data_IF_787452964132
#
_entry.id   IF_787452964132
#
_cell.length_a   1.000
_cell.length_b   1.000
_cell.length_c   1.000
_cell.angle_alpha   90.00
_cell.angle_beta   90.00
_cell.angle_gamma   90.00
#
_symmetry.space_group_name_H-M   'P 1'
#
loop_
_entity.id
_entity.type
_entity.pdbx_description
1 polymer ?
#
# COMPACT_ATOMS: atom_id res chain seq x y z
N UNK A 1 36.31 -68.64 12.93
CA UNK A 1 36.84 -66.89 13.17
C UNK A 1 36.63 -66.26 11.38
N UNK A 2 36.91 -67.05 10.53
CA UNK A 2 36.45 -65.89 9.23
C UNK A 2 35.32 -66.04 8.73
N UNK A 3 34.28 -66.54 9.21
CA UNK A 3 32.70 -66.27 9.12
C UNK A 3 32.21 -65.72 10.29
N UNK A 4 32.64 -65.40 11.17
CA UNK A 4 31.97 -64.00 12.20
C UNK A 4 32.50 -62.85 11.68
N UNK A 5 33.50 -62.32 11.19
CA UNK A 5 34.32 -61.07 10.91
C UNK A 5 33.18 -61.18 9.53
N UNK A 6 32.55 -62.01 8.73
CA UNK A 6 31.69 -61.27 7.69
C UNK A 6 30.79 -61.31 7.99
N UNK A 7 30.17 -61.90 8.89
CA UNK A 7 29.05 -61.19 9.96
C UNK A 7 28.69 -60.03 10.33
N UNK A 8 29.80 -59.87 11.24
CA UNK A 8 30.13 -58.51 11.40
C UNK A 8 30.31 -57.38 10.19
N UNK A 9 30.88 -57.62 9.47
CA UNK A 9 30.76 -56.57 8.42
C UNK A 9 29.54 -56.11 7.58
N UNK A 10 28.91 -57.18 7.25
CA UNK A 10 27.40 -57.22 7.02
C UNK A 10 26.62 -56.59 7.90
N UNK A 11 26.35 -56.34 9.00
CA UNK A 11 25.59 -55.60 9.91
C UNK A 11 25.89 -54.33 10.08
N UNK A 12 27.72 -54.02 9.92
CA UNK A 12 28.19 -52.61 9.59
C UNK A 12 27.35 -51.84 8.31
N UNK A 13 27.50 -52.81 7.29
CA UNK A 13 27.13 -52.42 6.18
C UNK A 13 25.61 -51.69 6.19
N UNK A 14 24.71 -52.38 6.86
CA UNK A 14 23.15 -52.26 6.91
C UNK A 14 22.63 -51.23 7.25
N UNK A 15 23.05 -50.59 7.74
CA UNK A 15 23.24 -49.40 8.98
C UNK A 15 23.55 -48.08 8.42
N UNK A 16 23.61 -47.75 7.01
CA UNK A 16 23.63 -46.43 6.71
C UNK A 16 22.77 -45.96 5.61
N UNK A 17 21.74 -46.87 5.27
CA UNK A 17 20.31 -46.35 5.38
C UNK A 17 19.33 -45.40 5.51
N UNK A 18 20.61 -43.92 5.97
CA UNK A 18 19.58 -42.92 6.89
C UNK A 18 18.70 -42.74 5.39
N UNK A 19 17.40 -42.87 5.55
CA UNK A 19 16.30 -42.33 4.81
C UNK A 19 16.16 -40.66 5.48
N UNK A 20 16.73 -40.15 4.62
CA UNK A 20 16.45 -38.64 4.44
C UNK A 20 14.84 -38.76 4.26
N UNK A 21 14.14 -38.52 5.43
CA UNK A 21 12.96 -38.21 4.94
C UNK A 21 13.22 -36.68 4.58
N UNK A 22 12.56 -36.89 3.06
CA UNK A 22 12.33 -35.74 2.57
C UNK A 22 11.08 -35.33 2.70
N UNK A 23 11.36 -34.17 3.32
CA UNK A 23 10.27 -32.78 4.04
C UNK A 23 9.34 -32.61 3.00
N UNK A 24 8.55 -33.36 2.66
CA UNK A 24 7.78 -33.22 1.49
C UNK A 24 6.57 -31.96 2.27
N UNK A 25 7.17 -30.89 2.21
CA UNK A 25 5.75 -30.00 2.07
C UNK A 25 5.05 -29.82 0.78
N UNK A 26 4.01 -30.67 1.00
CA UNK A 26 3.03 -30.72 0.44
C UNK A 26 1.97 -30.43 1.32
N UNK A 27 1.98 -29.60 1.05
CA UNK A 27 0.22 -28.36 1.24
C UNK A 27 0.79 -26.80 0.95
N UNK A 28 1.20 -26.05 0.54
CA UNK A 28 1.32 -24.20 0.20
C UNK A 28 -0.24 -25.07 -0.44
N UNK A 29 -1.05 -24.69 0.87
CA UNK A 29 -2.82 -24.45 0.91
C UNK A 29 -2.09 -23.12 0.48
N UNK A 30 -2.94 -22.56 -0.76
CA UNK A 30 -2.94 -20.98 -1.39
C UNK A 30 -4.30 -20.67 -0.95
N UNK A 31 -3.94 -19.81 0.14
CA UNK A 31 -5.25 -19.09 1.10
C UNK A 31 -5.92 -18.34 -0.09
N UNK A 32 -7.15 -18.46 -0.21
CA UNK A 32 -8.05 -18.18 -1.21
C UNK A 32 -7.97 -16.50 -0.61
N UNK A 33 -7.37 -15.53 -1.19
CA UNK A 33 -8.01 -14.19 -1.22
C UNK A 33 -9.12 -13.64 -0.24
N UNK A 34 -9.03 -14.17 1.11
CA UNK A 34 -10.15 -12.96 1.35
C UNK A 34 -10.32 -11.54 1.55
N UNK A 35 -11.00 -11.40 0.24
CA UNK A 35 -11.50 -9.46 -0.16
C UNK A 35 -12.58 -9.88 0.84
N UNK A 36 -12.18 -9.15 2.05
CA UNK A 36 -12.97 -8.32 3.00
C UNK A 36 -13.38 -6.97 2.61
N UNK A 37 -14.89 -6.85 1.89
CA UNK A 37 -15.45 -5.87 1.19
C UNK A 37 -15.89 -5.78 2.49
N UNK A 38 -15.25 -4.73 3.43
CA UNK A 38 -16.31 -4.06 4.15
C UNK A 38 -17.04 -3.13 3.48
N UNK A 39 -18.53 -2.83 3.53
CA UNK A 39 -19.18 -1.91 3.34
C UNK A 39 -19.01 -0.52 3.18
N UNK A 40 -18.20 0.00 2.04
CA UNK A 40 -17.40 1.22 2.95
C UNK A 40 -19.32 1.97 3.58
N UNK A 41 -18.96 2.06 4.40
CA UNK A 41 -20.55 2.94 5.53
C UNK A 41 -20.57 3.95 4.44
N UNK A 42 -21.40 3.90 3.84
CA UNK A 42 -22.23 5.09 3.14
C UNK A 42 -21.90 6.60 3.72
N UNK A 43 -20.85 7.16 2.71
CA UNK A 43 -21.29 8.87 2.47
C UNK A 43 -22.08 9.59 3.57
N UNK A 44 -21.00 10.23 4.93
CA UNK A 44 -21.00 11.27 5.37
C UNK A 44 -20.67 12.07 4.42
N UNK A 45 -20.99 13.54 4.05
CA UNK A 45 -20.41 14.54 3.39
C UNK A 45 -18.93 14.97 3.57
N UNK A 46 -18.30 14.09 4.08
CA UNK A 46 -16.91 13.99 4.70
C UNK A 46 -15.92 13.17 3.97
N UNK A 47 -16.70 12.46 3.04
CA UNK A 47 -15.87 11.34 2.47
C UNK A 47 -15.39 11.84 1.17
N UNK A 48 -14.13 11.92 0.52
CA UNK A 48 -14.39 11.76 -1.38
C UNK A 48 -13.59 10.79 -1.64
N UNK A 49 -13.83 10.04 -2.51
CA UNK A 49 -13.20 8.47 -2.81
C UNK A 49 -12.78 8.92 -4.41
N UNK A 50 -11.88 9.09 -4.68
CA UNK A 50 -11.16 8.67 -6.03
C UNK A 50 -10.52 7.60 -6.62
N UNK A 51 -11.01 7.14 -7.68
CA UNK A 51 -10.60 6.40 -8.43
C UNK A 51 -9.85 5.73 -9.89
N UNK A 52 -8.63 5.29 -10.07
CA UNK A 52 -7.82 5.34 -10.69
C UNK A 52 -8.24 5.76 -12.39
N UNK A 53 -9.42 5.69 -12.55
CA UNK A 53 -9.93 6.25 -13.62
C UNK A 53 -10.11 7.79 -13.65
N UNK A 54 -10.63 8.47 -12.22
CA UNK A 54 -10.57 9.43 -11.95
C UNK A 54 -8.94 10.58 -11.62
N UNK A 55 -8.64 9.52 -11.02
CA UNK A 55 -7.24 10.49 -10.48
C UNK A 55 -6.54 10.74 -12.47
N UNK A 56 -6.39 9.94 -13.18
CA UNK A 56 -6.09 9.33 -14.70
C UNK A 56 -6.64 10.60 -15.49
N UNK A 57 -7.39 11.17 -15.53
CA UNK A 57 -8.72 12.10 -16.29
C UNK A 57 -8.09 13.03 -15.66
N UNK A 58 -8.14 13.40 -14.48
CA UNK A 58 -7.73 14.89 -13.87
C UNK A 58 -5.93 15.57 -13.62
N UNK A 59 -4.88 13.88 -14.24
CA UNK A 59 -3.62 14.30 -14.28
C UNK A 59 -3.38 14.63 -15.02
N UNK A 60 -2.68 16.07 -14.86
CA UNK A 60 -2.03 17.19 -15.80
C UNK A 60 -0.69 16.74 -15.41
N UNK A 61 0.15 16.39 -14.79
CA UNK A 61 1.05 16.10 -14.28
C UNK A 61 1.56 17.38 -12.89
N UNK A 62 0.81 17.85 -12.44
CA UNK A 62 1.01 18.53 -10.61
C UNK A 62 1.04 17.58 -9.89
N UNK A 63 1.66 18.10 -8.60
CA UNK A 63 1.48 17.62 -7.44
C UNK A 63 0.13 17.25 -6.93
N UNK A 64 0.24 16.00 -6.10
CA UNK A 64 -0.78 15.84 -5.38
C UNK A 64 -2.32 17.08 -5.05
N UNK A 65 -1.70 17.66 -4.38
CA UNK A 65 -2.75 18.95 -3.69
C UNK A 65 -3.27 19.06 -4.97
N UNK A 66 -2.78 19.73 -5.93
CA UNK A 66 -3.33 20.22 -6.97
C UNK A 66 -4.83 19.45 -7.61
N UNK A 67 -4.19 18.17 -8.03
CA UNK A 67 -4.92 16.87 -8.20
C UNK A 67 -6.54 17.58 -6.97
N UNK A 68 -6.07 17.24 -6.07
CA UNK A 68 -7.00 17.32 -5.04
C UNK A 68 -7.84 18.65 -5.02
N UNK A 69 -7.72 19.77 -5.62
CA UNK A 69 -8.47 20.56 -5.88
C UNK A 69 -9.76 20.97 -5.88
N UNK A 70 -10.52 20.11 -6.06
CA UNK A 70 -11.68 19.62 -6.75
C UNK A 70 -12.84 18.89 -5.15
N UNK A 71 -11.87 18.76 -4.68
CA UNK A 71 -12.46 18.19 -3.38
C UNK A 71 -12.74 19.78 -2.46
N UNK A 72 -14.74 19.43 -1.98
CA UNK A 72 -14.79 20.29 -1.07
C UNK A 72 -13.76 20.88 0.09
N UNK A 73 -13.82 21.97 0.06
CA UNK A 73 -13.16 22.62 1.34
C UNK A 73 -11.66 22.29 1.17
N UNK A 74 -11.24 22.26 0.19
CA UNK A 74 -9.76 22.06 0.02
C UNK A 74 -9.15 22.87 -0.59
N UNK A 75 -7.97 23.96 -0.14
CA UNK A 75 -7.38 24.73 -0.70
C UNK A 75 -6.05 24.58 -0.75
N UNK A 76 -5.07 24.58 -2.54
CA UNK A 76 -3.83 24.05 -2.60
C UNK A 76 -3.27 25.40 -3.18
N UNK A 77 -1.97 25.43 -2.36
CA UNK A 77 -1.54 26.66 -3.05
C UNK A 77 0.02 26.19 -3.40
N UNK A 78 0.74 26.70 -4.35
CA UNK A 78 1.96 26.57 -4.97
C UNK A 78 2.92 27.58 -4.75
N UNK A 79 4.11 27.82 -4.52
CA UNK A 79 5.30 28.38 -4.62
C UNK A 79 4.87 29.04 -6.01
N UNK A 80 5.21 28.29 -7.07
CA UNK A 80 5.69 28.41 -8.42
C UNK A 80 4.32 29.08 -9.44
N UNK A 81 3.03 28.89 -8.40
CA UNK A 81 1.46 28.80 -8.99
C UNK A 81 0.75 27.94 -9.83
N UNK A 82 2.07 27.23 -10.69
CA UNK A 82 1.24 26.19 -11.53
C UNK A 82 1.41 24.48 -11.30
N UNK A 83 1.23 24.49 -9.56
CA UNK A 83 1.07 23.61 -9.04
C UNK A 83 2.42 22.25 -9.12
N UNK A 84 3.64 22.73 -9.62
CA UNK A 84 4.87 22.01 -9.32
C UNK A 84 5.72 22.14 -8.42
N UNK A 85 6.99 21.70 -7.72
CA UNK A 85 7.64 21.78 -6.95
C UNK A 85 6.80 21.90 -5.58
N UNK A 86 7.55 22.76 -5.05
CA UNK A 86 6.61 23.10 -3.43
C UNK A 86 4.96 23.68 -3.36
N UNK A 87 4.40 22.80 -3.06
CA UNK A 87 3.05 22.50 -2.73
C UNK A 87 2.33 22.42 -1.38
N UNK A 88 1.44 22.88 -1.52
CA UNK A 88 0.49 22.90 -0.25
C UNK A 88 -0.56 22.81 -0.23
N UNK A 89 -1.62 22.43 0.95
CA UNK A 89 -2.82 22.40 1.22
C UNK A 89 -3.25 22.83 2.52
N UNK A 90 -4.93 23.37 2.75
CA UNK A 90 -5.37 22.89 3.35
C UNK A 90 -6.79 22.46 3.71
N UNK A 91 -7.37 21.73 4.18
CA UNK A 91 -8.64 21.01 4.53
C UNK A 91 -9.64 21.96 5.53
N UNK A 92 -10.38 22.33 5.16
CA UNK A 92 -11.47 23.32 6.43
C UNK A 92 -10.19 24.39 6.97
N UNK A 93 -9.29 24.89 6.61
CA UNK A 93 -8.75 25.81 7.07
C UNK A 93 -7.72 25.39 8.26
N UNK A 94 -7.57 23.85 8.03
CA UNK A 94 -6.51 22.93 8.92
C UNK A 94 -5.10 22.68 8.23
N UNK A 95 -4.09 23.53 9.32
CA UNK A 95 -2.50 23.36 8.20
C UNK A 95 -2.54 21.61 7.76
N UNK A 96 -1.72 21.54 6.51
CA UNK A 96 -1.02 19.92 6.04
C UNK A 96 -0.72 19.81 7.34
N UNK A 97 0.23 19.83 8.50
CA UNK A 97 0.69 19.51 9.41
C UNK A 97 -0.04 18.68 10.15
N UNK A 98 -1.27 19.33 10.44
CA UNK A 98 -2.72 18.23 11.05
C UNK A 98 -2.92 17.33 10.43
N UNK A 99 -3.30 17.01 9.07
CA UNK A 99 -3.26 15.80 8.17
C UNK A 99 -2.40 14.92 8.10
N UNK A 100 -3.29 13.81 8.50
CA UNK A 100 -2.34 12.12 8.43
C UNK A 100 -2.78 12.03 6.68
N UNK A 101 -1.39 11.88 6.58
CA UNK A 101 -1.03 11.14 5.02
C UNK A 101 -0.48 9.43 4.96
N UNK A 102 -1.49 8.61 4.46
CA UNK A 102 -0.63 7.52 4.47
C UNK A 102 -0.72 6.79 3.03
N UNK A 103 0.36 5.80 2.67
CA UNK A 103 0.43 4.97 1.64
C UNK A 103 1.23 4.05 2.01
N UNK A 104 -0.66 3.01 1.26
CA UNK A 104 -0.69 1.75 1.62
C UNK A 104 -0.22 1.63 3.17
N UNK A 105 -1.04 1.76 3.77
CA UNK A 105 -0.90 2.08 5.42
C UNK A 105 -0.24 2.40 5.94
N UNK A 106 1.10 3.26 5.17
CA UNK A 106 2.20 3.59 5.83
C UNK A 106 1.86 5.05 6.23
N UNK A 107 2.17 5.96 7.52
CA UNK A 107 2.36 7.02 7.14
C UNK A 107 3.73 7.66 6.64
N UNK A 108 2.63 9.00 5.69
CA UNK A 108 4.02 9.61 4.85
C UNK A 108 4.35 11.41 5.75
N UNK A 109 4.25 11.92 6.90
CA UNK A 109 4.00 12.77 7.14
C UNK A 109 5.66 12.30 7.78
N UNK A 110 6.35 13.33 8.01
CA UNK A 110 7.48 13.34 8.16
C UNK A 110 7.45 13.23 9.72
N UNK A 111 8.50 12.59 11.08
CA UNK A 111 8.55 12.92 12.07
C UNK A 111 8.79 14.21 12.40
N UNK A 112 9.35 14.88 12.20
CA UNK A 112 9.68 15.82 12.36
C UNK A 112 8.85 17.27 12.17
N UNK A 113 9.22 17.58 10.77
CA UNK A 113 7.88 18.82 10.39
C UNK A 113 6.14 18.70 10.09
N UNK A 114 6.01 17.42 10.75
CA UNK A 114 4.91 16.45 10.26
C UNK A 114 4.55 16.69 8.90
N UNK A 115 5.43 17.46 7.96
CA UNK A 115 4.66 17.50 6.04
C UNK A 115 4.85 16.47 5.70
N UNK A 116 4.29 16.38 4.19
CA UNK A 116 4.57 15.32 3.24
C UNK A 116 5.48 16.58 2.32
N UNK A 117 6.62 16.23 1.87
CA UNK A 117 7.17 16.76 0.68
C UNK A 117 7.13 16.61 -0.83
N UNK A 118 5.95 17.01 -1.52
CA UNK A 118 5.00 16.89 -2.54
C UNK A 118 6.28 16.84 -3.97
N UNK A 119 7.35 17.96 -3.36
CA UNK A 119 8.33 17.73 -4.57
C UNK A 119 8.85 16.49 -4.85
N UNK A 120 9.42 15.71 -3.96
CA UNK A 120 9.76 14.56 -4.00
C UNK A 120 9.12 13.83 -4.59
N UNK A 121 7.61 14.26 -4.48
CA UNK A 121 7.09 12.95 -5.49
C UNK A 121 5.75 13.07 -6.44
N UNK A 122 6.84 13.29 -7.54
CA UNK A 122 6.31 14.23 -8.69
C UNK A 122 5.65 13.00 -9.16
N UNK A 123 4.28 13.62 -10.40
CA UNK A 123 3.64 12.31 -10.66
C UNK A 123 3.08 10.84 -10.34
N UNK A 124 3.08 11.74 -8.59
CA UNK A 124 2.50 10.16 -7.89
C UNK A 124 1.32 9.51 -8.37
N UNK A 125 0.15 10.02 -8.50
CA UNK A 125 -1.05 10.18 -9.33
C UNK A 125 -0.99 9.03 -9.74
N UNK A 126 -0.31 8.78 -11.28
CA UNK A 126 0.19 8.02 -12.00
C UNK A 126 -0.11 6.51 -11.77
N UNK A 127 0.68 6.36 -10.30
CA UNK A 127 0.74 5.32 -9.65
C UNK A 127 -0.15 4.88 -8.68
N UNK A 128 -0.83 5.25 -8.57
CA UNK A 128 -2.20 5.19 -7.85
C UNK A 128 -2.94 4.33 -8.28
N UNK A 129 -3.50 3.04 -7.60
CA UNK A 129 -4.91 3.05 -7.62
C UNK A 129 -6.03 3.41 -7.09
N UNK A 130 -6.24 3.99 -6.08
CA UNK A 130 -7.34 4.77 -5.26
C UNK A 130 -6.79 6.01 -4.31
N UNK A 131 -7.67 6.77 -4.11
CA UNK A 131 -7.31 7.38 -3.19
C UNK A 131 -8.51 8.27 -2.49
N UNK A 132 -8.21 8.24 -1.02
CA UNK A 132 -9.28 8.64 -0.51
C UNK A 132 -9.09 9.52 0.98
N UNK A 133 -10.20 10.82 0.79
CA UNK A 133 -9.78 12.26 1.44
C UNK A 133 -10.91 11.88 2.78
N UNK A 134 -10.64 11.99 3.86
CA UNK A 134 -12.00 12.00 4.69
C UNK A 134 -11.58 13.35 5.66
N UNK A 135 -12.81 14.02 5.60
CA UNK A 135 -12.06 15.41 6.14
C UNK A 135 -12.72 15.24 7.30
N UNK A 136 -12.25 16.30 8.30
CA UNK A 136 -12.01 16.07 9.65
C UNK A 136 -11.85 15.37 10.48
N UNK A 137 -11.95 14.50 11.96
CA UNK A 137 -11.63 13.99 12.78
C UNK A 137 -11.71 12.47 12.09
N UNK A 138 -10.86 11.29 12.01
CA UNK A 138 -11.28 10.40 11.03
C UNK A 138 -11.56 9.06 12.55
N UNK A 139 -11.82 7.66 12.03
CA UNK A 139 -12.00 7.18 13.14
C UNK A 139 -10.51 6.39 13.55
N UNK A 140 -10.04 5.77 14.66
CA UNK A 140 -8.95 5.48 15.27
C UNK A 140 -7.94 4.69 13.83
N UNK A 141 -8.57 4.38 13.45
CA UNK A 141 -7.96 3.41 12.09
C UNK A 141 -6.79 4.17 11.43
N UNK A 142 -7.54 5.71 10.93
CA UNK A 142 -6.60 6.21 10.21
C UNK A 142 -5.33 6.86 10.49
N UNK A 143 -5.05 6.54 11.92
CA UNK A 143 -3.27 6.33 12.63
C UNK A 143 -3.57 8.49 13.47
N UNK A 144 -2.12 8.54 13.69
CA UNK A 144 -1.56 10.11 14.44
C UNK A 144 -2.25 10.74 13.49
N UNK A 145 -2.44 12.20 13.86
CA UNK A 145 -2.56 13.54 13.39
C UNK A 145 -3.66 13.64 12.52
N UNK A 146 -4.96 12.91 12.52
CA UNK A 146 -5.59 12.75 11.60
C UNK A 146 -6.85 14.34 12.28
N UNK A 147 -6.35 14.84 12.93
CA UNK A 147 -7.06 16.19 13.16
C UNK A 147 -8.15 16.74 12.11
N UNK A 148 -7.64 17.14 11.34
CA UNK A 148 -7.87 17.93 10.05
C UNK A 148 -8.77 17.54 9.22
N UNK A 149 -8.32 15.98 8.89
CA UNK A 149 -8.41 15.21 7.67
C UNK A 149 -7.55 13.82 7.79
N UNK A 150 -8.09 13.36 6.75
CA UNK A 150 -6.96 11.93 6.73
C UNK A 150 -7.33 11.85 5.17
N UNK A 151 -5.74 11.56 4.68
CA UNK A 151 -5.88 11.05 2.94
C UNK A 151 -4.98 9.67 2.87
N UNK A 152 -5.56 8.72 2.70
CA UNK A 152 -5.01 7.31 2.44
C UNK A 152 -4.56 7.00 0.78
N UNK A 153 -3.80 6.89 0.42
CA UNK A 153 -3.34 6.29 -1.08
C UNK A 153 -3.08 5.17 -1.19
N UNK A 154 -3.56 4.85 -1.88
CA UNK A 154 -3.26 3.31 -2.46
C UNK A 154 -2.24 2.90 -4.00
N UNK A 155 -1.58 2.17 -4.02
CA UNK A 155 -0.83 1.96 -5.26
C UNK A 155 -1.22 0.74 -5.84
N UNK A 156 -1.14 0.81 -7.27
CA UNK A 156 -1.36 -0.74 -7.45
C UNK A 156 -0.58 -1.61 -7.32
N UNK A 157 -1.17 -3.02 -6.97
CA UNK A 157 -0.31 -4.03 -6.51
C UNK A 157 0.10 -4.64 -7.47
N UNK A 158 1.31 -4.69 -7.73
CA UNK A 158 2.42 -5.43 -8.84
C UNK A 158 1.69 -7.33 -8.87
N UNK A 159 1.24 -7.57 -7.98
CA UNK A 159 1.02 -8.97 -8.28
C UNK A 159 -0.77 -9.31 -9.11
N UNK A 160 -1.95 -7.99 -9.01
CA UNK A 160 -2.66 -7.83 -9.75
C UNK A 160 -2.48 -7.79 -11.08
N UNK A 161 -1.30 -7.20 -11.82
CA UNK A 161 -0.27 -7.33 -13.01
C UNK A 161 -0.36 -8.59 -13.55
N UNK A 162 0.00 -9.44 -12.87
CA UNK A 162 0.66 -11.07 -13.30
C UNK A 162 -0.52 -11.68 -13.26
N UNK A 163 -1.73 -11.45 -12.44
CA UNK A 163 -3.02 -12.54 -12.39
C UNK A 163 -3.81 -12.16 -13.72
N UNK A 164 -4.00 -10.92 -14.41
CA UNK A 164 -4.44 -10.22 -15.22
C UNK A 164 -3.58 -11.03 -16.86
N UNK A 165 -2.34 -11.16 -16.93
CA UNK A 165 -1.84 -11.80 -17.90
C UNK A 165 -2.38 -13.10 -18.51
N UNK A 166 -3.28 -13.08 -19.91
CA UNK A 166 -3.03 -14.29 -20.04
C UNK A 166 -1.96 -15.29 -19.98
N UNK A 167 -2.34 -16.74 -20.19
CA UNK A 167 -1.31 -17.72 -20.29
C UNK A 167 -0.51 -17.64 -21.51
N UNK A 168 0.44 -17.21 -21.94
CA UNK A 168 1.24 -17.55 -23.19
C UNK A 168 1.61 -18.66 -23.55
N UNK A 169 1.14 -18.85 -25.02
CA UNK A 169 1.13 -20.66 -25.49
C UNK A 169 1.96 -21.20 -26.20
#
# INVERSE_FOLDING_TARGET
>A
MKHFTIFLSAALAASVVAYAQTDTILLTRQLDEVTVNAPVAQVTNNHTALTNEQLNQSNTGQNLPFLLSSTPALVATSDDGLGIGYTYFRIRGTDHTRINMTLNDVPLNDSESQTVFWVNMTDMASSMSSLNVQRGGGTSTTGSASFGASINMSTSSPHRLIASSPPRP
#
